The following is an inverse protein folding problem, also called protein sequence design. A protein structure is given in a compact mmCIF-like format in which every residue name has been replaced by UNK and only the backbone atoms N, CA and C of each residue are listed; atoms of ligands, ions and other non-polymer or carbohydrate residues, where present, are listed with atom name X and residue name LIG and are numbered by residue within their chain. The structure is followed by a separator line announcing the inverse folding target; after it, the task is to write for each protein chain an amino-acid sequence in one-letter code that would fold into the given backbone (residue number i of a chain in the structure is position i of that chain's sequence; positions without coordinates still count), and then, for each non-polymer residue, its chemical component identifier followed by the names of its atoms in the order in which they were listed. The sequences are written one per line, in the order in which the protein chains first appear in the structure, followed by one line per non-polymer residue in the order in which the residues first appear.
data_IF_886080849278
#
_entry.id   IF_886080849278
#
_cell.length_a   1.000
_cell.length_b   1.000
_cell.length_c   1.000
_cell.angle_alpha   90.00
_cell.angle_beta   90.00
_cell.angle_gamma   90.00
#
_symmetry.space_group_name_H-M   'P 1'
#
loop_
_entity.id
_entity.type
_entity.pdbx_description
1 polymer ?
#
# COMPACT_ATOMS: atom_id res chain seq x y z
N UNK A 1 6.09 -16.42 9.37
CA UNK A 1 6.82 -15.40 9.77
C UNK A 1 6.10 -14.36 8.53
N UNK A 2 5.75 -13.29 8.62
CA UNK A 2 5.30 -12.55 7.36
C UNK A 2 6.34 -10.73 7.48
N UNK A 3 6.76 -11.04 6.35
CA UNK A 3 8.11 -10.29 5.89
C UNK A 3 7.43 -8.88 5.18
N UNK A 4 7.77 -7.80 5.01
CA UNK A 4 7.11 -6.57 4.29
C UNK A 4 8.23 -5.70 4.23
N UNK A 5 8.92 -5.36 2.98
CA UNK A 5 9.76 -4.18 2.93
C UNK A 5 9.01 -2.96 1.76
N UNK A 6 9.05 -1.88 2.83
CA UNK A 6 8.34 -1.08 2.53
C UNK A 6 9.26 0.12 1.71
N UNK A 7 8.78 1.18 0.93
CA UNK A 7 9.22 2.18 0.07
C UNK A 7 10.24 1.89 -1.15
N UNK A 8 9.53 0.73 -2.10
CA UNK A 8 10.65 0.35 -2.84
C UNK A 8 10.19 1.64 -4.46
N UNK A 9 10.84 2.26 -4.70
CA UNK A 9 10.94 3.15 -5.77
C UNK A 9 11.71 2.78 -6.92
N UNK A 10 12.78 2.03 -7.29
CA UNK A 10 13.71 2.35 -8.21
C UNK A 10 13.64 0.47 -8.89
N UNK A 11 14.48 -0.03 -10.00
CA UNK A 11 14.30 -1.24 -10.32
C UNK A 11 14.95 -1.48 -9.68
N UNK A 12 16.17 -1.36 -9.35
CA UNK A 12 16.82 -2.49 -8.08
C UNK A 12 16.45 -2.71 -7.41
N UNK A 13 15.32 -2.06 -6.50
CA UNK A 13 14.68 -2.58 -5.45
C UNK A 13 13.79 -3.99 -5.63
N UNK A 14 13.63 -3.80 -7.41
CA UNK A 14 12.62 -4.86 -7.38
C UNK A 14 13.45 -6.14 -7.56
N UNK A 15 14.30 -6.16 -8.30
CA UNK A 15 15.16 -7.02 -8.91
C UNK A 15 15.79 -7.88 -7.16
N UNK A 16 15.61 -7.29 -6.10
CA UNK A 16 16.54 -7.34 -4.86
C UNK A 16 15.58 -8.15 -4.06
N UNK A 17 13.90 -7.25 -4.01
CA UNK A 17 12.78 -7.95 -4.01
C UNK A 17 12.05 -9.50 -4.38
N UNK A 18 12.62 -10.02 -5.41
CA UNK A 18 12.85 -10.56 -6.40
C UNK A 18 13.40 -11.76 -6.35
N UNK A 19 14.53 -11.83 -5.88
CA UNK A 19 15.26 -12.72 -5.03
C UNK A 19 15.18 -13.43 -3.73
N UNK A 20 14.70 -11.86 -3.10
CA UNK A 20 14.67 -11.91 -1.09
C UNK A 20 13.31 -13.08 -1.01
N UNK A 21 12.11 -12.12 -1.98
CA UNK A 21 11.18 -12.88 -1.78
C UNK A 21 10.30 -12.57 -0.16
N UNK A 22 9.82 -11.63 0.17
CA UNK A 22 9.19 -11.01 1.23
C UNK A 22 7.98 -11.34 0.65
N UNK A 23 6.83 -11.18 1.51
CA UNK A 23 5.57 -11.81 1.17
C UNK A 23 4.99 -10.32 1.05
N UNK A 24 5.37 -8.95 1.34
CA UNK A 24 4.59 -7.61 0.70
C UNK A 24 5.62 -7.15 0.38
N UNK A 25 5.59 -5.81 -0.71
CA UNK A 25 6.51 -4.62 -0.60
C UNK A 25 5.53 -3.83 -0.59
N UNK A 26 5.92 -2.57 -0.26
CA UNK A 26 5.17 -1.37 -0.33
C UNK A 26 5.10 -0.49 -1.32
N UNK A 27 4.56 0.70 -2.32
CA UNK A 27 4.76 1.72 -2.61
C UNK A 27 4.14 2.86 -1.56
N UNK A 28 5.04 3.98 -1.32
CA UNK A 28 4.50 5.11 -0.95
C UNK A 28 4.20 6.12 -1.32
N UNK A 29 2.65 6.66 -1.09
CA UNK A 29 2.20 7.14 -2.15
C UNK A 29 2.25 8.91 -1.66
N UNK A 30 2.37 8.42 -0.02
CA UNK A 30 1.99 9.68 0.88
C UNK A 30 3.30 10.57 0.61
N UNK A 31 3.07 11.64 1.29
CA UNK A 31 5.08 13.13 1.28
C UNK A 31 5.72 12.29 2.48
N UNK A 32 6.80 12.06 1.25
CA UNK A 32 7.68 11.27 2.25
C UNK A 32 8.94 11.39 1.34
N UNK A 33 10.38 10.69 1.80
CA UNK A 33 11.17 11.28 1.13
C UNK A 33 11.46 9.43 0.13
N UNK A 34 10.67 8.57 0.07
CA UNK A 34 10.45 7.47 -0.47
C UNK A 34 9.58 7.15 -1.37
N UNK A 35 8.56 9.23 -1.41
CA UNK A 35 7.35 8.63 -2.00
C UNK A 35 7.74 8.29 -3.89
N UNK A 36 6.83 7.78 -4.38
CA UNK A 36 6.67 6.77 -5.79
C UNK A 36 5.11 7.24 -6.55
N UNK A 37 5.65 7.84 -7.89
CA UNK A 37 4.72 8.27 -8.13
C UNK A 37 3.09 6.77 -8.89
N UNK A 38 2.37 7.32 -9.60
CA UNK A 38 1.64 6.23 -9.60
C UNK A 38 2.09 5.30 -10.93
N UNK A 39 2.55 6.00 -12.06
CA UNK A 39 3.02 5.58 -13.39
C UNK A 39 4.53 5.02 -12.99
N UNK A 40 5.26 5.41 -11.80
CA UNK A 40 6.39 4.37 -11.93
C UNK A 40 6.24 3.60 -11.10
N UNK A 41 5.45 3.39 -10.35
CA UNK A 41 4.62 2.04 -9.24
C UNK A 41 4.27 1.17 -10.25
N UNK A 42 3.26 1.30 -10.91
CA UNK A 42 3.05 0.17 -12.41
C UNK A 42 3.70 -0.38 -12.87
N UNK A 43 4.63 0.61 -13.73
CA UNK A 43 6.30 0.27 -14.16
C UNK A 43 6.88 -0.92 -13.52
N UNK A 44 6.98 -0.52 -11.68
CA UNK A 44 8.01 -1.65 -11.11
C UNK A 44 6.92 -3.05 -10.95
N UNK A 45 5.78 -2.74 -10.64
CA UNK A 45 4.47 -3.42 -10.54
C UNK A 45 5.36 -4.77 -11.90
N UNK A 46 5.12 -4.56 -12.69
CA UNK A 46 5.22 -5.26 -13.91
C UNK A 46 6.15 -6.17 -13.81
N UNK A 47 7.30 -5.79 -12.85
CA UNK A 47 8.38 -6.58 -12.92
C UNK A 47 8.95 -7.23 -11.85
N UNK A 48 7.42 -6.98 -10.83
CA UNK A 48 7.93 -7.90 -9.45
C UNK A 48 6.97 -9.33 -9.63
N UNK A 49 7.87 -10.11 -9.14
CA UNK A 49 7.27 -11.61 -8.62
C UNK A 49 5.69 -11.84 -8.76
N UNK A 50 4.57 -12.50 -8.98
CA UNK A 50 3.53 -12.74 -8.88
C UNK A 50 3.18 -13.51 -7.78
N UNK A 51 4.29 -13.92 -6.71
CA UNK A 51 4.61 -14.33 -5.56
C UNK A 51 4.12 -13.23 -4.43
N UNK A 52 4.90 -11.99 -5.07
CA UNK A 52 4.89 -11.05 -4.07
C UNK A 52 3.62 -9.98 -4.36
N UNK A 53 3.32 -9.42 -2.61
CA UNK A 53 2.13 -9.03 -3.02
C UNK A 53 2.36 -7.48 -2.57
N UNK A 54 1.48 -6.22 -3.34
CA UNK A 54 2.38 -4.99 -3.07
C UNK A 54 0.99 -4.30 -2.63
N UNK A 55 1.25 -3.37 -1.85
CA UNK A 55 0.65 -2.27 -0.64
C UNK A 55 0.94 -1.07 -1.09
N UNK A 56 -0.17 -0.59 -1.12
CA UNK A 56 0.32 1.06 -1.43
C UNK A 56 -0.48 1.73 0.21
N UNK A 57 0.90 2.42 0.58
CA UNK A 57 0.97 3.47 1.82
C UNK A 57 0.17 4.74 1.71
N UNK A 58 -0.98 4.79 2.19
CA UNK A 58 -1.45 6.50 2.14
C UNK A 58 -1.58 6.79 2.93
N UNK A 59 -1.81 8.75 3.03
CA UNK A 59 -2.11 9.13 4.06
C UNK A 59 -3.48 10.26 3.71
N UNK A 60 -4.25 10.25 4.67
CA UNK A 60 -5.33 11.64 4.12
C UNK A 60 -5.62 11.85 2.41
N UNK A 61 -5.95 10.73 1.42
CA UNK A 61 -5.52 10.74 0.44
C UNK A 61 -7.02 10.79 -0.45
N UNK A 62 -7.23 11.95 -0.95
CA UNK A 62 -9.00 11.67 -1.37
C UNK A 62 -9.19 10.15 -1.59
N UNK A 63 -10.47 9.60 -1.40
CA UNK A 63 -10.76 8.17 -1.60
C UNK A 63 -10.92 7.91 -3.61
N UNK A 64 -11.00 9.19 -4.60
CA UNK A 64 -10.74 9.09 -5.74
C UNK A 64 -9.70 9.32 -6.16
N UNK A 65 -8.84 9.62 -5.57
CA UNK A 65 -7.42 8.97 -6.09
C UNK A 65 -6.74 8.03 -5.33
N UNK A 66 -7.10 7.65 -4.18
CA UNK A 66 -6.42 6.32 -3.87
C UNK A 66 -7.02 5.42 -4.69
N UNK A 67 -8.72 5.47 -4.88
CA UNK A 67 -8.88 4.49 -5.91
C UNK A 67 -8.73 4.08 -7.38
N UNK A 68 -7.95 5.40 -7.87
CA UNK A 68 -7.57 5.46 -9.41
C UNK A 68 -6.55 4.52 -9.09
N UNK A 69 -5.61 5.16 -8.33
CA UNK A 69 -3.78 4.45 -7.76
C UNK A 69 -3.66 3.25 -7.80
N UNK A 70 -4.63 2.52 -6.81
CA UNK A 70 -4.94 1.22 -6.65
C UNK A 70 -5.01 0.33 -8.16
N UNK A 71 -6.01 0.63 -9.26
CA UNK A 71 -6.55 0.16 -9.85
C UNK A 71 -5.21 0.58 -11.05
N UNK A 72 -4.79 1.63 -11.32
CA UNK A 72 -3.38 2.08 -12.40
C UNK A 72 -2.14 1.34 -11.70
N UNK A 73 -1.79 0.80 -10.59
CA UNK A 73 -0.85 -0.02 -10.21
C UNK A 73 -1.15 -1.70 -10.02
N UNK A 74 -2.26 -1.64 -9.84
CA UNK A 74 -2.55 -3.15 -9.28
C UNK A 74 -2.60 -3.39 -7.44
N UNK A 75 -2.55 -2.05 -7.28
CA UNK A 75 -2.02 -2.92 -5.64
C UNK A 75 -3.21 -4.07 -5.05
N UNK A 76 -2.27 -5.01 -4.56
CA UNK A 76 -3.09 -6.20 -3.87
C UNK A 76 -3.66 -5.57 -2.11
N UNK A 77 -3.07 -4.55 -1.63
CA UNK A 77 -3.53 -4.18 -0.60
C UNK A 77 -3.42 -2.70 -0.24
N UNK A 78 -4.21 -1.98 0.15
CA UNK A 78 -4.33 -0.45 0.41
C UNK A 78 -4.18 -0.31 1.89
N UNK A 79 -2.93 0.57 2.13
CA UNK A 79 -2.35 0.62 4.05
C UNK A 79 -2.76 2.06 3.85
N UNK A 80 -4.03 2.26 5.13
CA UNK A 80 -4.41 4.21 5.57
C UNK A 80 -3.48 3.97 7.01
N UNK A 81 -2.71 4.64 6.73
CA UNK A 81 -1.83 5.87 7.93
C UNK A 81 -2.17 6.83 8.24
N UNK A 82 -3.35 7.60 7.95
CA UNK A 82 -3.89 8.84 8.45
C UNK A 82 -5.27 8.66 9.06
N UNK A 83 -5.78 9.78 9.08
CA UNK A 83 -6.82 9.93 10.31
C UNK A 83 -8.19 9.74 9.11
N UNK A 84 -8.11 8.94 8.35
CA UNK A 84 -9.27 8.13 7.69
C UNK A 84 -10.10 7.59 8.77
N UNK A 85 -11.38 8.19 8.33
CA UNK A 85 -12.46 7.51 9.03
C UNK A 85 -12.97 6.12 9.50
N UNK A 86 -14.14 5.81 9.96
CA UNK A 86 -14.96 4.54 9.29
C UNK A 86 -15.36 5.23 8.06
N UNK A 87 -16.09 6.07 7.62
CA UNK A 87 -17.36 6.74 6.46
C UNK A 87 -16.08 6.26 5.34
N UNK A 88 -14.87 6.80 5.41
CA UNK A 88 -14.08 7.34 4.29
C UNK A 88 -13.49 5.66 4.07
N UNK A 89 -13.40 4.68 4.75
CA UNK A 89 -12.91 3.42 5.01
C UNK A 89 -14.28 2.39 4.10
N UNK A 90 -15.80 3.08 4.48
CA UNK A 90 -16.61 2.42 3.97
C UNK A 90 -16.77 2.79 2.53
N UNK A 91 -16.54 4.01 2.17
CA UNK A 91 -16.64 4.39 0.95
C UNK A 91 -15.49 3.66 -0.04
N UNK A 92 -14.22 3.98 0.56
CA UNK A 92 -13.08 3.10 -0.60
C UNK A 92 -13.45 1.55 -0.60
N UNK A 93 -13.64 0.59 0.78
CA UNK A 93 -13.92 -0.66 0.24
C UNK A 93 -15.05 -0.34 -0.70
N UNK A 94 -16.47 0.14 -1.21
CA UNK A 94 -17.21 0.06 -2.61
C UNK A 94 -16.38 0.50 -3.73
N UNK A 95 -15.15 1.38 -3.71
CA UNK A 95 -14.90 1.40 -5.01
C UNK A 95 -13.64 0.57 -5.53
N UNK A 96 -12.93 -0.02 -3.84
CA UNK A 96 -11.61 -1.61 -4.63
C UNK A 96 -12.60 -2.88 -4.52
N UNK A 97 -11.37 -3.41 -4.76
CA UNK A 97 -11.54 -4.88 -4.87
C UNK A 97 -10.11 -5.38 -3.80
N UNK A 98 -9.90 -4.91 -3.51
CA UNK A 98 -8.55 -5.14 -2.79
C UNK A 98 -8.74 -5.22 -1.32
N UNK A 99 -7.72 -5.71 0.04
CA UNK A 99 -8.07 -5.77 0.98
C UNK A 99 -7.24 -4.50 1.41
N UNK A 100 -7.81 -4.22 2.50
CA UNK A 100 -7.69 -2.58 3.20
C UNK A 100 -7.02 -2.47 4.85
N UNK A 101 -5.91 -2.06 4.67
CA UNK A 101 -5.67 -2.27 6.36
C UNK A 101 -5.77 -0.89 6.49
N UNK A 102 -5.86 -0.82 8.15
CA UNK A 102 -5.93 0.61 8.67
C UNK A 102 -4.92 0.44 10.20
N UNK A 103 -4.53 1.39 9.98
CA UNK A 103 -3.05 1.75 11.21
C UNK A 103 -4.09 2.51 12.19
N UNK A 104 -4.21 1.93 13.48
CA UNK A 104 -5.40 2.87 14.34
C UNK A 104 -4.61 3.08 15.75
N UNK A 105 -4.15 4.26 16.50
CA UNK A 105 -3.41 4.68 17.43
C UNK A 105 -4.44 4.90 18.43
N UNK A 106 -4.26 3.44 19.39
CA UNK A 106 -5.21 3.45 20.75
C UNK A 106 -4.32 4.01 21.49
N UNK A 107 -5.01 5.36 22.07
CA UNK A 107 -4.71 6.23 23.25
C UNK A 107 -3.52 5.60 24.45
N UNK A 108 -2.66 5.81 24.46
CA UNK A 108 -1.54 5.34 25.18
C UNK A 108 -1.25 4.09 25.44
N UNK A 109 -1.56 3.44 24.22
CA UNK A 109 -1.08 2.11 23.42
C UNK A 109 -0.59 2.16 21.94
N UNK A 110 0.09 0.90 21.44
CA UNK A 110 1.01 0.94 20.55
C UNK A 110 -0.12 0.86 19.16
N UNK A 111 0.18 0.95 18.36
CA UNK A 111 -0.68 0.83 17.04
C UNK A 111 -1.22 -0.54 16.96
N UNK A 112 -2.53 -0.37 16.39
CA UNK A 112 -3.12 -1.53 15.91
C UNK A 112 -3.48 -1.79 14.54
N UNK A 113 -3.39 -2.90 14.00
CA UNK A 113 -3.73 -2.66 12.50
C UNK A 113 -4.60 -3.53 12.28
N UNK A 114 -6.28 -3.14 11.84
CA UNK A 114 -7.10 -3.68 11.29
C UNK A 114 -6.74 -3.84 9.86
N UNK A 115 -7.18 -5.48 9.31
CA UNK A 115 -7.40 -5.91 8.36
C UNK A 115 -8.78 -6.48 7.81
N UNK A 116 -9.34 -5.59 6.34
CA UNK A 116 -10.29 -6.30 6.31
C UNK A 116 -10.19 -7.09 5.14
N UNK A 117 -10.84 -8.65 5.27
CA UNK A 117 -10.50 -9.55 4.02
C UNK A 117 -11.33 -8.92 2.53
#
# INVERSE_FOLDING_TARGET
MIIKICGIRRPEDIIYVNEFKPDYIGFVFAESKRRITAENAAELKKMLSQEIKAVGVFVNCPIERTAEIQKTVGLDVIQLHGDENISYLQKLKSKVKCDIWKAVRVRNLSLIHISEP
#
